data_IF_712845029484
#
_entry.id   IF_712845029484
#
_cell.length_a   1.000
_cell.length_b   1.000
_cell.length_c   1.000
_cell.angle_alpha   90.00
_cell.angle_beta   90.00
_cell.angle_gamma   90.00
#
_symmetry.space_group_name_H-M   'P 1'
#
loop_
_entity.id
_entity.type
_entity.pdbx_description
1 polymer ?
#
# COMPACT_ATOMS: atom_id res chain seq x y z
N UNK A 1 30.30 -29.97 -69.44
CA UNK A 1 29.17 -29.33 -68.66
C UNK A 1 27.71 -29.05 -68.82
N UNK A 2 27.49 -29.44 -70.03
CA UNK A 2 25.78 -29.18 -70.63
C UNK A 2 25.20 -30.28 -69.54
N UNK A 3 25.78 -31.27 -69.47
CA UNK A 3 25.40 -33.05 -68.81
C UNK A 3 24.75 -32.63 -67.26
N UNK A 4 25.58 -31.03 -66.68
CA UNK A 4 25.53 -30.91 -65.35
C UNK A 4 24.18 -29.83 -65.11
N UNK A 5 24.26 -29.02 -65.96
CA UNK A 5 22.98 -28.28 -66.12
C UNK A 5 21.48 -29.19 -65.97
N UNK A 6 21.78 -29.97 -66.65
CA UNK A 6 19.98 -30.90 -66.94
C UNK A 6 19.91 -31.75 -65.46
N UNK A 7 21.09 -32.25 -64.93
CA UNK A 7 20.98 -33.01 -63.34
C UNK A 7 20.69 -31.71 -62.90
N UNK A 8 21.01 -30.72 -62.39
CA UNK A 8 20.28 -29.28 -61.56
C UNK A 8 19.03 -28.98 -61.86
N UNK A 9 18.86 -28.91 -63.24
CA UNK A 9 17.27 -28.40 -63.58
C UNK A 9 16.60 -29.93 -63.78
N UNK A 10 16.61 -31.21 -62.81
CA UNK A 10 15.60 -32.55 -62.50
C UNK A 10 15.94 -32.54 -60.81
N UNK A 11 16.89 -31.55 -60.48
CA UNK A 11 16.86 -31.93 -58.58
C UNK A 11 15.95 -30.02 -58.18
N UNK A 12 15.78 -29.71 -59.25
CA UNK A 12 14.90 -28.40 -58.34
C UNK A 12 13.43 -28.87 -58.63
N UNK A 13 12.36 -29.38 -59.26
CA UNK A 13 11.46 -29.76 -58.53
C UNK A 13 11.45 -30.52 -57.37
N UNK A 14 11.96 -31.40 -56.76
CA UNK A 14 12.46 -32.57 -55.74
C UNK A 14 12.58 -31.69 -54.23
N UNK A 15 13.18 -30.37 -54.40
CA UNK A 15 13.32 -29.56 -52.89
C UNK A 15 11.99 -28.31 -52.63
N UNK A 16 10.64 -28.46 -54.24
CA UNK A 16 9.50 -27.74 -53.49
C UNK A 16 8.71 -29.17 -53.18
N UNK A 17 8.60 -30.39 -53.35
CA UNK A 17 7.80 -30.80 -52.28
C UNK A 17 8.07 -31.50 -50.84
N UNK A 18 8.92 -30.80 -50.40
CA UNK A 18 9.31 -30.90 -48.75
C UNK A 18 8.85 -30.23 -48.13
N UNK A 19 7.79 -28.84 -48.26
CA UNK A 19 6.84 -27.77 -47.81
C UNK A 19 5.07 -28.43 -47.33
N UNK A 20 5.15 -30.21 -48.29
CA UNK A 20 3.81 -30.49 -47.77
C UNK A 20 3.97 -31.68 -46.90
N UNK A 21 4.63 -31.67 -45.82
CA UNK A 21 4.20 -32.64 -45.04
C UNK A 21 2.99 -32.01 -44.11
N UNK A 22 1.83 -32.36 -44.30
CA UNK A 22 0.95 -32.03 -43.22
C UNK A 22 0.86 -32.52 -42.11
N UNK A 23 1.69 -31.68 -41.41
CA UNK A 23 1.92 -31.58 -39.62
C UNK A 23 0.26 -31.52 -39.24
N UNK A 24 0.01 -33.32 -39.19
CA UNK A 24 -1.00 -33.46 -38.35
C UNK A 24 -0.87 -32.58 -37.38
N UNK A 25 -1.75 -31.82 -37.39
CA UNK A 25 -2.49 -30.67 -36.36
C UNK A 25 -2.53 -31.74 -35.29
N UNK A 26 -1.39 -31.18 -34.09
CA UNK A 26 -1.60 -31.88 -32.61
C UNK A 26 -2.98 -31.19 -32.20
N UNK A 27 -3.31 -30.25 -32.46
CA UNK A 27 -5.10 -30.19 -31.78
C UNK A 27 -6.01 -29.95 -33.56
N UNK A 28 -7.70 -30.83 -32.76
CA UNK A 28 -8.29 -30.39 -33.73
C UNK A 28 -8.82 -29.36 -34.11
N UNK A 29 -8.43 -28.17 -33.74
CA UNK A 29 -8.76 -26.58 -34.24
C UNK A 29 -8.11 -26.18 -34.33
N UNK A 30 -8.03 -24.79 -35.26
CA UNK A 30 -7.52 -24.14 -35.37
C UNK A 30 -6.89 -23.27 -34.20
N UNK A 31 -5.45 -22.59 -34.09
CA UNK A 31 -5.55 -21.41 -32.75
C UNK A 31 -6.01 -20.34 -32.46
N UNK A 32 -7.29 -19.74 -33.41
CA UNK A 32 -7.79 -18.77 -33.36
C UNK A 32 -9.50 -19.50 -32.51
N UNK A 33 -9.48 -20.20 -33.61
CA UNK A 33 -10.89 -20.86 -32.90
C UNK A 33 -10.59 -21.57 -31.47
N UNK A 34 -9.72 -21.81 -31.25
CA UNK A 34 -9.40 -22.25 -29.59
C UNK A 34 -9.35 -21.30 -28.73
N UNK A 35 -8.58 -19.94 -29.16
CA UNK A 35 -8.19 -18.78 -28.56
C UNK A 35 -10.08 -17.89 -28.49
N UNK A 36 -10.69 -17.91 -29.08
CA UNK A 36 -12.43 -17.55 -28.93
C UNK A 36 -12.93 -18.47 -28.02
N UNK A 37 -13.17 -19.84 -28.28
CA UNK A 37 -13.75 -20.73 -27.40
C UNK A 37 -12.54 -20.39 -25.93
N UNK A 38 -11.65 -20.55 -25.59
CA UNK A 38 -11.60 -20.21 -24.10
C UNK A 38 -11.71 -18.63 -23.89
N UNK A 39 -11.95 -17.73 -24.74
CA UNK A 39 -12.24 -16.24 -24.00
C UNK A 39 -13.71 -16.29 -23.76
N UNK A 40 -14.26 -17.01 -24.38
CA UNK A 40 -15.97 -17.07 -24.37
C UNK A 40 -15.99 -17.95 -22.62
N UNK A 41 -15.35 -19.29 -22.55
CA UNK A 41 -14.98 -19.73 -21.66
C UNK A 41 -14.92 -18.92 -20.25
N UNK A 42 -13.96 -18.11 -20.54
CA UNK A 42 -13.48 -17.74 -19.56
C UNK A 42 -14.25 -15.94 -19.33
N UNK A 43 -15.30 -15.77 -19.47
CA UNK A 43 -16.16 -14.41 -19.44
C UNK A 43 -17.24 -15.06 -18.95
N UNK A 44 -17.67 -16.71 -19.22
CA UNK A 44 -18.44 -17.64 -18.64
C UNK A 44 -18.32 -17.71 -17.27
N UNK A 45 -17.30 -17.85 -16.93
CA UNK A 45 -16.42 -18.24 -15.40
C UNK A 45 -16.29 -16.93 -14.56
N UNK A 46 -15.83 -15.91 -14.99
CA UNK A 46 -15.90 -14.65 -14.41
C UNK A 46 -17.10 -13.94 -14.14
N UNK A 47 -18.52 -14.17 -15.01
CA UNK A 47 -19.96 -13.90 -14.99
C UNK A 47 -20.59 -14.70 -13.94
N UNK A 48 -20.09 -16.13 -13.69
CA UNK A 48 -20.29 -17.46 -13.06
C UNK A 48 -20.52 -16.70 -11.89
N UNK A 49 -19.86 -15.87 -11.12
CA UNK A 49 -19.62 -15.84 -9.39
C UNK A 49 -21.05 -14.62 -9.15
N UNK A 50 -22.38 -14.97 -9.01
CA UNK A 50 -23.08 -14.20 -9.14
C UNK A 50 -23.41 -13.06 -7.84
N UNK A 51 -22.38 -13.49 -6.82
CA UNK A 51 -21.77 -12.41 -5.83
C UNK A 51 -20.60 -11.34 -6.14
N UNK A 52 -20.15 -11.81 -6.92
CA UNK A 52 -18.56 -11.09 -7.39
C UNK A 52 -17.82 -12.01 -6.86
N UNK A 53 -16.00 -11.41 -7.14
CA UNK A 53 -14.85 -12.43 -6.82
C UNK A 53 -14.02 -10.91 -5.34
N UNK A 54 -13.75 -11.73 -4.61
CA UNK A 54 -12.54 -11.35 -3.80
C UNK A 54 -11.06 -10.99 -4.89
N UNK A 55 -10.62 -10.29 -5.09
CA UNK A 55 -9.52 -9.63 -5.98
C UNK A 55 -8.43 -9.57 -5.26
N UNK A 56 -7.51 -10.44 -4.65
CA UNK A 56 -5.94 -10.31 -3.85
C UNK A 56 -4.88 -9.80 -5.14
N UNK A 57 -5.35 -8.10 -4.65
CA UNK A 57 -4.24 -7.51 -5.57
C UNK A 57 -3.19 -6.85 -4.96
N UNK A 58 -1.75 -6.98 -5.99
CA UNK A 58 -0.58 -6.46 -5.50
C UNK A 58 -0.02 -5.44 -6.42
N UNK A 59 0.27 -4.51 -6.44
CA UNK A 59 1.01 -3.41 -7.28
C UNK A 59 2.13 -3.55 -7.00
N UNK A 60 3.11 -3.06 -7.93
CA UNK A 60 4.47 -2.80 -8.54
C UNK A 60 5.25 -4.35 -8.23
N UNK A 61 6.04 -4.65 -8.84
CA UNK A 61 6.76 -5.96 -8.99
C UNK A 61 7.32 -6.33 -8.07
N UNK A 62 8.11 -5.81 -7.21
CA UNK A 62 8.54 -6.43 -5.99
C UNK A 62 7.54 -6.34 -4.84
N UNK A 63 6.37 -5.83 -5.06
CA UNK A 63 5.25 -5.92 -4.09
C UNK A 63 5.64 -4.51 -2.94
N UNK A 64 6.83 -3.85 -3.36
CA UNK A 64 7.15 -3.01 -1.93
C UNK A 64 6.10 -2.10 -1.17
N UNK A 65 4.44 -2.39 -1.82
CA UNK A 65 3.31 -1.42 -1.54
C UNK A 65 2.76 -2.25 -0.42
N UNK A 66 2.52 -3.86 -0.48
CA UNK A 66 2.11 -4.87 -0.05
C UNK A 66 0.89 -5.18 -1.13
N UNK A 67 -0.23 -5.50 -0.53
CA UNK A 67 -1.71 -6.27 -0.94
C UNK A 67 -2.63 -5.54 -0.60
N UNK A 68 -3.77 -5.44 -1.45
CA UNK A 68 -4.92 -4.75 -1.47
C UNK A 68 -6.15 -5.86 -1.84
N UNK A 69 -7.29 -5.57 -1.06
CA UNK A 69 -8.38 -6.69 -0.99
C UNK A 69 -9.44 -5.86 -2.18
N UNK A 70 -9.82 -6.29 -3.38
CA UNK A 70 -10.83 -5.80 -4.38
C UNK A 70 -12.30 -6.31 -4.22
N UNK A 71 -13.34 -6.37 -4.15
CA UNK A 71 -14.46 -6.58 -5.22
C UNK A 71 -14.53 -6.40 -6.35
N UNK A 72 -14.34 -7.73 -6.99
CA UNK A 72 -14.53 -7.63 -8.78
C UNK A 72 -16.30 -8.09 -8.84
N UNK A 73 -17.33 -7.45 -9.86
CA UNK A 73 -18.40 -8.11 -10.11
C UNK A 73 -18.50 -7.96 -11.64
N UNK A 74 -18.41 -9.00 -12.41
CA UNK A 74 -18.36 -8.67 -13.80
C UNK A 74 -20.05 -9.39 -13.86
N UNK A 75 -20.69 -8.28 -15.07
CA UNK A 75 -22.01 -8.27 -15.77
C UNK A 75 -22.33 -8.31 -17.07
N UNK A 76 -23.43 -8.41 -17.56
CA UNK A 76 -23.67 -8.30 -18.88
C UNK A 76 -23.32 -6.88 -19.64
N UNK A 77 -22.78 -6.69 -20.56
CA UNK A 77 -22.25 -5.90 -21.97
C UNK A 77 -21.01 -5.59 -20.82
N UNK A 78 -20.02 -6.46 -20.66
CA UNK A 78 -18.78 -5.96 -19.95
C UNK A 78 -18.88 -5.18 -19.30
N UNK A 79 -19.52 -5.11 -18.34
CA UNK A 79 -19.52 -4.48 -16.93
C UNK A 79 -19.07 -4.90 -16.03
N UNK A 80 -18.32 -3.95 -15.45
CA UNK A 80 -17.56 -4.60 -13.64
C UNK A 80 -17.97 -3.31 -12.76
N UNK A 81 -18.43 -4.15 -11.85
CA UNK A 81 -18.28 -3.16 -10.32
C UNK A 81 -17.37 -3.60 -9.67
N UNK A 82 -16.71 -2.86 -8.87
CA UNK A 82 -15.77 -2.86 -8.52
C UNK A 82 -15.83 -1.86 -6.87
N UNK A 83 -15.46 -3.00 -5.71
CA UNK A 83 -15.56 -1.94 -4.72
C UNK A 83 -13.72 -2.23 -3.48
N UNK A 84 -13.34 -1.15 -2.90
CA UNK A 84 -12.05 -1.74 -2.67
C UNK A 84 -11.99 -1.05 -1.25
N UNK A 85 -10.82 -1.89 -0.06
CA UNK A 85 -10.68 -1.90 1.15
C UNK A 85 -10.15 -0.08 1.26
N UNK A 86 -9.41 0.87 0.02
CA UNK A 86 -9.45 2.03 -0.26
C UNK A 86 -10.20 2.93 -0.01
N UNK A 87 -11.50 2.44 -0.36
CA UNK A 87 -12.80 3.48 -0.12
C UNK A 87 -13.76 3.19 1.39
N UNK A 88 -14.68 3.67 1.03
CA UNK A 88 -15.76 3.08 2.02
C UNK A 88 -16.65 1.83 1.79
N UNK A 89 -17.04 1.31 2.81
CA UNK A 89 -17.91 -0.12 3.07
C UNK A 89 -18.58 -0.33 1.88
N UNK A 90 -19.38 0.91 1.40
CA UNK A 90 -20.37 1.00 0.55
C UNK A 90 -20.23 1.41 -1.07
N UNK A 91 -19.26 1.76 -0.94
CA UNK A 91 -18.48 2.82 -1.75
C UNK A 91 -18.18 1.52 -2.88
N UNK A 92 -18.87 1.66 -4.47
CA UNK A 92 -18.76 0.66 -5.30
C UNK A 92 -18.61 1.87 -6.52
N UNK A 93 -17.86 1.50 -7.87
CA UNK A 93 -17.45 1.75 -9.30
C UNK A 93 -17.86 1.48 -9.94
N UNK A 94 -18.84 1.34 -11.29
CA UNK A 94 -19.18 0.69 -12.59
C UNK A 94 -18.30 0.85 -13.40
N UNK A 95 -17.31 0.31 -13.84
CA UNK A 95 -16.91 0.56 -15.67
C UNK A 95 -17.00 -0.33 -16.42
N UNK A 96 -16.16 -0.70 -17.42
CA UNK A 96 -16.05 -1.77 -18.41
C UNK A 96 -14.62 -2.11 -18.39
N UNK A 97 -15.05 -3.80 -18.85
CA UNK A 97 -13.82 -4.33 -18.95
C UNK A 97 -14.21 -5.26 -20.46
N UNK A 98 -12.94 -5.92 -20.62
CA UNK A 98 -12.79 -7.13 -21.86
C UNK A 98 -11.77 -8.03 -21.57
N UNK A 99 -12.45 -8.73 -22.34
CA UNK A 99 -11.53 -10.04 -23.25
C UNK A 99 -10.67 -10.19 -23.86
N UNK A 100 -9.67 -9.84 -24.26
CA UNK A 100 -8.94 -9.86 -25.25
C UNK A 100 -7.83 -10.68 -25.62
N UNK A 101 -7.95 -11.05 -26.93
CA UNK A 101 -6.78 -12.46 -27.43
C UNK A 101 -5.35 -11.93 -27.29
N UNK A 102 -4.38 -12.08 -27.12
CA UNK A 102 -2.96 -11.62 -26.67
C UNK A 102 -2.35 -12.87 -26.84
N UNK A 103 -1.29 -12.90 -26.44
CA UNK A 103 -0.40 -14.21 -26.31
C UNK A 103 -1.15 -15.54 -25.32
N UNK A 104 -2.29 -15.02 -25.13
CA UNK A 104 -3.32 -16.24 -23.97
C UNK A 104 -4.74 -15.08 -23.93
N UNK A 105 -5.64 -15.52 -23.60
CA UNK A 105 -6.83 -14.55 -23.00
C UNK A 105 -6.17 -13.43 -22.01
N UNK A 106 -6.68 -12.43 -22.12
CA UNK A 106 -6.03 -11.17 -21.23
C UNK A 106 -7.60 -10.53 -20.88
N UNK A 107 -7.68 -10.31 -19.46
CA UNK A 107 -8.88 -9.48 -19.17
C UNK A 107 -8.09 -7.74 -18.88
N UNK A 108 -8.13 -7.17 -19.50
CA UNK A 108 -8.38 -5.41 -19.10
C UNK A 108 -9.61 -4.73 -18.96
N UNK A 109 -9.10 -3.94 -17.82
CA UNK A 109 -10.14 -2.95 -17.16
C UNK A 109 -9.67 -1.50 -17.97
N UNK A 110 -10.37 -1.67 -18.98
CA UNK A 110 -10.04 -0.47 -20.01
C UNK A 110 -10.69 0.76 -19.96
N UNK A 111 -11.70 1.01 -19.08
CA UNK A 111 -12.48 1.92 -18.87
C UNK A 111 -12.14 2.56 -17.74
N UNK A 112 -11.78 3.83 -17.18
CA UNK A 112 -11.31 4.39 -15.92
C UNK A 112 -12.36 4.26 -15.01
N UNK A 113 -11.48 3.64 -13.69
CA UNK A 113 -12.48 3.63 -12.19
C UNK A 113 -12.14 3.75 -11.61
N UNK A 114 -11.99 4.97 -10.61
CA UNK A 114 -11.15 5.07 -9.57
C UNK A 114 -10.75 4.35 -8.71
N UNK A 115 -11.06 3.36 -8.42
CA UNK A 115 -11.39 2.36 -6.88
C UNK A 115 -9.98 1.48 -7.56
N UNK A 116 -10.15 1.10 -8.79
CA UNK A 116 -9.33 0.01 -9.26
C UNK A 116 -8.10 0.60 -10.17
N UNK A 117 -8.18 2.00 -10.62
CA UNK A 117 -7.02 2.42 -11.26
C UNK A 117 -5.88 3.63 -10.41
N UNK A 118 -6.58 3.36 -9.09
CA UNK A 118 -5.75 4.10 -7.62
C UNK A 118 -4.73 3.28 -7.80
N UNK A 119 -4.27 2.24 -8.03
CA UNK A 119 -2.66 1.78 -7.59
C UNK A 119 -1.81 2.10 -9.18
N UNK A 120 -2.69 1.96 -10.30
CA UNK A 120 -2.04 2.73 -11.84
C UNK A 120 -2.06 3.69 -12.23
N UNK A 121 -2.35 4.98 -12.02
CA UNK A 121 -2.48 5.95 -11.51
C UNK A 121 -1.41 6.56 -11.45
N UNK A 122 -0.22 7.38 -12.22
CA UNK A 122 0.79 7.92 -11.93
C UNK A 122 1.08 9.04 -11.16
N UNK A 123 -0.40 9.94 -11.35
CA UNK A 123 -0.65 10.88 -10.12
C UNK A 123 -1.32 10.57 -8.68
N UNK A 124 -0.96 9.24 -8.03
CA UNK A 124 -1.73 9.27 -6.66
C UNK A 124 -2.21 9.92 -6.28
N UNK A 125 -3.43 9.54 -5.60
CA UNK A 125 -4.02 10.55 -4.86
C UNK A 125 -3.77 10.95 -4.05
N UNK A 126 -3.20 9.62 -2.66
CA UNK A 126 -2.18 9.67 -1.68
C UNK A 126 -1.01 10.44 -1.92
N UNK A 127 -0.42 10.51 -3.27
CA UNK A 127 1.00 10.48 -3.46
C UNK A 127 1.97 9.41 -3.02
N UNK A 128 1.16 8.44 -3.22
CA UNK A 128 1.85 6.80 -2.52
C UNK A 128 3.06 6.66 -3.81
N UNK A 129 4.09 6.33 -3.77
CA UNK A 129 5.05 6.46 -5.31
C UNK A 129 6.15 7.28 -5.78
N UNK A 130 6.46 6.77 -6.70
CA UNK A 130 7.54 7.80 -7.00
C UNK A 130 6.64 8.85 -7.70
N UNK A 131 7.06 10.17 -8.30
CA UNK A 131 6.57 11.09 -9.29
C UNK A 131 6.50 10.43 -10.28
N UNK A 132 5.17 11.09 -10.82
CA UNK A 132 4.25 10.60 -11.90
C UNK A 132 4.68 8.93 -12.86
N UNK A 133 4.88 8.07 -11.47
CA UNK A 133 4.50 6.51 -11.55
C UNK A 133 3.68 5.95 -10.18
N UNK A 134 3.31 6.53 -9.45
CA UNK A 134 2.42 6.02 -8.97
C UNK A 134 2.19 4.36 -7.73
N UNK A 135 1.98 4.10 -7.96
CA UNK A 135 2.19 2.40 -7.12
C UNK A 135 2.66 1.62 -7.97
N UNK A 136 2.55 2.22 -9.71
CA UNK A 136 3.11 1.30 -10.77
C UNK A 136 2.29 -0.86 -11.02
N UNK A 137 0.74 0.08 -10.37
CA UNK A 137 0.10 -0.88 -10.93
C UNK A 137 -0.48 -1.72 -12.34
N UNK A 138 -0.97 -3.06 -11.95
CA UNK A 138 -1.27 -3.22 -13.57
C UNK A 138 -2.96 -3.32 -13.75
N UNK A 139 -3.31 -2.86 -15.06
CA UNK A 139 -4.97 -2.95 -15.34
C UNK A 139 -4.93 -3.89 -16.08
N UNK A 140 -4.53 -4.38 -17.04
CA UNK A 140 -4.22 -5.61 -18.05
C UNK A 140 -3.67 -6.73 -16.86
N UNK A 141 -4.52 -7.88 -17.30
CA UNK A 141 -4.06 -9.30 -16.59
C UNK A 141 -4.11 -10.37 -17.87
N UNK A 142 -2.99 -11.64 -17.86
CA UNK A 142 -3.23 -12.15 -18.62
C UNK A 142 -3.40 -13.67 -17.33
N UNK A 143 -5.19 -14.08 -18.04
CA UNK A 143 -6.02 -15.14 -17.44
C UNK A 143 -5.34 -16.68 -17.48
N UNK A 144 -4.33 -17.22 -16.84
CA UNK A 144 -3.79 -17.96 -16.30
C UNK A 144 -4.16 -19.42 -16.00
N UNK A 145 -5.45 -19.54 -15.15
CA UNK A 145 -6.33 -20.56 -15.40
C UNK A 145 -7.70 -19.41 -14.53
N UNK A 146 -8.49 -20.40 -14.91
CA UNK A 146 -10.08 -19.66 -14.45
C UNK A 146 -11.00 -21.02 -14.31
N UNK A 147 -11.62 -21.07 -13.12
CA UNK A 147 -12.49 -21.97 -12.50
C UNK A 147 -13.41 -21.40 -11.86
N UNK A 148 -14.90 -22.68 -11.72
CA UNK A 148 -15.76 -21.66 -11.04
C UNK A 148 -15.68 -21.19 -9.11
N UNK A 149 -14.29 -21.99 -9.21
CA UNK A 149 -14.05 -21.89 -7.30
C UNK A 149 -12.59 -21.11 -7.29
N UNK A 150 -12.12 -20.49 -8.79
CA UNK A 150 -10.95 -19.53 -8.43
C UNK A 150 -10.23 -19.28 -9.72
N UNK A 151 -9.65 -18.21 -9.99
CA UNK A 151 -8.79 -17.54 -11.01
C UNK A 151 -7.84 -17.15 -10.84
N UNK A 152 -6.66 -17.47 -11.69
CA UNK A 152 -5.32 -16.97 -11.05
C UNK A 152 -5.07 -16.03 -12.76
N UNK A 153 -4.53 -14.82 -12.18
CA UNK A 153 -4.57 -14.08 -12.82
C UNK A 153 -2.80 -13.53 -13.14
N UNK A 154 -1.93 -12.93 -14.08
CA UNK A 154 -1.10 -12.53 -14.14
C UNK A 154 -0.93 -11.33 -14.23
N UNK A 155 -0.31 -9.77 -13.84
CA UNK A 155 -0.34 -8.80 -14.45
C UNK A 155 0.41 -8.73 -15.45
N UNK A 156 -0.14 -7.62 -16.50
CA UNK A 156 1.04 -7.65 -17.56
C UNK A 156 2.83 -7.33 -17.34
N UNK A 157 2.55 -5.90 -16.56
CA UNK A 157 3.33 -5.36 -16.28
C UNK A 157 4.38 -5.81 -15.00
N UNK A 158 3.48 -6.04 -14.49
CA UNK A 158 4.73 -6.37 -13.31
C UNK A 158 4.77 -7.75 -13.20
N UNK A 159 4.25 -9.01 -13.53
CA UNK A 159 4.23 -10.38 -13.54
C UNK A 159 3.88 -10.73 -12.05
N UNK A 160 2.94 -9.86 -11.43
CA UNK A 160 2.15 -10.62 -10.16
C UNK A 160 1.02 -11.51 -10.09
N UNK A 161 0.95 -12.37 -9.57
CA UNK A 161 0.15 -13.51 -9.48
C UNK A 161 -1.38 -12.74 -8.82
N UNK A 162 -2.52 -12.69 -9.11
CA UNK A 162 -3.53 -12.16 -8.70
C UNK A 162 -4.56 -13.41 -8.16
N UNK A 163 -5.37 -13.42 -7.43
CA UNK A 163 -5.89 -14.50 -7.11
C UNK A 163 -7.30 -14.18 -7.25
N UNK A 164 -8.48 -14.58 -7.47
CA UNK A 164 -9.98 -14.48 -7.13
C UNK A 164 -10.64 -15.14 -6.81
N UNK A 165 -10.93 -15.27 -6.12
CA UNK A 165 -11.76 -16.27 -4.81
C UNK A 165 -13.27 -15.84 -5.17
N UNK A 166 -14.54 -16.81 -5.52
CA UNK A 166 -15.84 -16.24 -5.66
C UNK A 166 -16.43 -15.62 -3.70
N UNK A 167 -16.91 -14.58 -3.52
CA UNK A 167 -18.09 -14.48 -2.96
C UNK A 167 -19.22 -14.94 -2.63
N UNK A 168 -19.36 -16.20 -1.44
CA UNK A 168 -20.71 -16.60 -1.49
C UNK A 168 -22.21 -15.60 -1.41
N UNK A 169 -23.04 -15.93 -1.94
CA UNK A 169 -24.00 -15.20 -2.60
C UNK A 169 -25.22 -14.70 -1.62
N UNK A 170 -24.78 -15.31 0.01
CA UNK A 170 -25.14 -14.73 0.90
C UNK A 170 -24.73 -13.46 2.28
N UNK A 171 -23.42 -13.34 1.40
CA UNK A 171 -22.41 -12.52 2.17
C UNK A 171 -22.67 -10.84 1.45
N UNK A 172 -22.90 -9.95 2.26
CA UNK A 172 -23.15 -8.75 2.19
C UNK A 172 -21.67 -8.26 1.69
N UNK A 173 -21.05 -7.43 0.54
CA UNK A 173 -20.31 -6.54 -0.22
C UNK A 173 -20.55 -5.73 1.33
N UNK A 174 -20.99 -5.09 1.39
CA UNK A 174 -20.67 -3.74 2.86
C UNK A 174 -20.28 -4.16 3.76
N UNK A 175 -20.75 -5.35 4.29
CA UNK A 175 -20.31 -6.17 5.69
C UNK A 175 -19.00 -6.81 5.70
N UNK A 176 -18.75 -7.20 4.36
CA UNK A 176 -17.15 -8.34 4.17
C UNK A 176 -16.42 -7.06 3.92
N UNK A 177 -16.91 -6.19 2.99
CA UNK A 177 -15.65 -4.84 2.78
C UNK A 177 -15.47 -4.26 4.30
N UNK A 178 -16.41 -4.18 5.35
CA UNK A 178 -16.13 -3.51 6.44
C UNK A 178 -14.86 -3.90 7.23
N UNK A 179 -15.25 -5.35 7.08
CA UNK A 179 -14.15 -6.22 7.70
C UNK A 179 -12.51 -6.00 7.50
N UNK A 180 -12.59 -5.78 6.00
CA UNK A 180 -10.89 -5.67 5.11
C UNK A 180 -10.85 -4.40 5.86
N UNK A 181 -11.79 -3.16 6.37
CA UNK A 181 -11.61 -1.87 6.18
C UNK A 181 -10.74 -1.59 7.95
N UNK A 182 -11.49 -2.90 8.69
CA UNK A 182 -11.27 -1.99 9.94
C UNK A 182 -9.88 -3.32 10.51
N UNK A 183 -9.70 -4.25 9.55
CA UNK A 183 -8.17 -4.73 9.50
C UNK A 183 -7.34 -4.24 8.97
N UNK A 184 -7.40 -3.41 8.57
CA UNK A 184 -6.67 -2.59 7.55
C UNK A 184 -6.37 -1.30 8.59
N UNK A 185 -7.25 -0.49 9.05
CA UNK A 185 -6.95 0.72 10.35
C UNK A 185 -6.37 -0.20 11.82
N UNK A 186 -6.46 -1.54 11.89
CA UNK A 186 -5.92 -1.77 13.12
C UNK A 186 -4.52 -1.84 12.16
N UNK A 187 -4.07 -2.38 11.53
CA UNK A 187 -2.73 -2.57 10.59
C UNK A 187 -2.12 -0.69 10.44
N UNK A 188 -2.62 -0.09 9.85
CA UNK A 188 -2.37 1.14 9.85
C UNK A 188 -2.49 2.22 11.22
N UNK A 189 -2.82 1.22 12.55
CA UNK A 189 -2.87 2.19 14.04
C UNK A 189 -1.74 1.51 14.31
N UNK A 190 -0.48 0.46 13.73
CA UNK A 190 0.32 -0.32 14.32
C UNK A 190 1.34 0.64 14.30
N UNK A 191 2.26 0.61 15.19
CA UNK A 191 3.76 0.71 15.34
C UNK A 191 4.88 0.38 14.14
N UNK A 192 5.77 0.89 13.21
CA UNK A 192 6.27 0.91 12.60
C UNK A 192 7.44 -0.87 13.00
N UNK A 193 7.67 -0.90 14.13
CA UNK A 193 8.31 -2.08 14.22
C UNK A 193 7.68 -3.01 15.06
N UNK A 194 7.82 -4.56 15.10
CA UNK A 194 7.27 -5.05 15.57
C UNK A 194 8.55 -6.22 16.23
N UNK A 195 8.00 -6.80 17.66
CA UNK A 195 8.55 -8.09 17.78
C UNK A 195 8.25 -9.54 17.58
N UNK A 196 9.00 -9.76 16.68
CA UNK A 196 8.61 -11.66 16.56
C UNK A 196 9.19 -12.72 17.35
N UNK A 197 8.42 -13.33 17.63
CA UNK A 197 9.17 -14.88 17.94
C UNK A 197 8.67 -16.10 17.95
N UNK A 198 9.75 -16.71 17.59
CA UNK A 198 8.90 -18.23 17.24
C UNK A 198 9.89 -19.50 17.42
N UNK A 199 9.38 -20.30 18.42
CA UNK A 199 10.46 -21.30 19.19
C UNK A 199 11.39 -20.14 20.34
N UNK A 200 12.77 -20.67 19.57
CA UNK A 200 14.13 -20.10 20.38
C UNK A 200 14.08 -18.89 19.15
N UNK A 201 13.79 -18.48 18.18
CA UNK A 201 14.13 -17.59 17.42
C UNK A 201 13.77 -16.23 17.38
N UNK A 202 14.12 -14.99 17.68
CA UNK A 202 13.71 -13.28 17.91
C UNK A 202 13.92 -12.98 16.93
N UNK A 203 13.05 -12.68 16.68
CA UNK A 203 12.96 -11.38 15.39
C UNK A 203 12.45 -10.06 15.23
N UNK A 204 13.04 -8.76 14.73
CA UNK A 204 12.72 -7.57 14.94
C UNK A 204 11.95 -7.34 13.37
N UNK A 205 10.76 -7.26 13.18
CA UNK A 205 10.41 -6.66 12.52
C UNK A 205 9.57 -5.13 11.41
N UNK A 206 10.30 -4.59 10.59
CA UNK A 206 10.20 -2.98 10.48
C UNK A 206 9.20 -3.13 9.20
N UNK A 207 8.32 -2.72 9.47
CA UNK A 207 6.97 -2.64 8.41
C UNK A 207 7.12 -0.51 7.40
N UNK A 208 7.07 -0.93 6.37
CA UNK A 208 7.27 -0.15 5.41
C UNK A 208 5.78 -0.58 4.44
N UNK A 209 4.83 0.47 4.47
CA UNK A 209 3.32 0.31 3.91
C UNK A 209 3.44 -1.20 3.95
N UNK A 210 3.22 -2.07 3.48
CA UNK A 210 2.61 -3.35 3.69
C UNK A 210 3.78 -4.34 3.63
N UNK A 211 4.65 -4.15 3.60
CA UNK A 211 6.11 -5.14 3.55
C UNK A 211 6.69 -5.03 4.97
N UNK A 212 7.20 -6.31 5.63
CA UNK A 212 7.50 -6.44 6.67
C UNK A 212 9.18 -6.87 6.62
N UNK A 213 9.88 -6.16 7.16
CA UNK A 213 11.27 -7.07 6.97
C UNK A 213 11.80 -7.31 8.08
N UNK A 214 12.09 -8.50 8.75
CA UNK A 214 12.31 -9.14 9.62
C UNK A 214 14.14 -9.34 9.57
N UNK A 215 14.38 -9.17 10.94
CA UNK A 215 16.05 -9.45 11.25
C UNK A 215 16.48 -10.10 12.37
N UNK A 216 16.66 -10.96 12.31
CA UNK A 216 17.19 -12.25 13.33
C UNK A 216 18.89 -12.73 13.25
N UNK A 217 18.80 -12.90 14.55
CA UNK A 217 19.93 -13.43 14.76
C UNK A 217 20.39 -15.32 13.94
N UNK A 218 21.28 -14.94 12.87
CA UNK A 218 21.96 -16.18 12.16
C UNK A 218 22.83 -16.97 12.64
N UNK A 219 23.55 -17.66 12.38
CA UNK A 219 25.42 -18.67 12.77
C UNK A 219 25.99 -17.88 12.96
N UNK A 220 26.50 -17.24 12.12
CA UNK A 220 27.60 -16.10 11.69
C UNK A 220 27.15 -14.95 11.64
N UNK A 221 25.87 -14.38 11.62
CA UNK A 221 25.29 -12.95 11.44
C UNK A 221 24.15 -12.76 11.47
N UNK A 222 23.65 -11.89 11.14
CA UNK A 222 22.33 -11.39 11.12
C UNK A 222 21.77 -11.84 9.80
N UNK A 223 20.94 -12.41 9.90
CA UNK A 223 19.75 -12.79 8.32
C UNK A 223 18.51 -11.69 8.58
N UNK A 224 18.33 -11.73 7.49
CA UNK A 224 16.99 -10.63 7.16
C UNK A 224 15.90 -11.67 6.13
N UNK A 225 14.60 -11.61 6.55
CA UNK A 225 13.57 -12.12 5.74
C UNK A 225 12.47 -10.38 5.18
N UNK A 226 11.81 -11.12 3.97
CA UNK A 226 11.26 -9.69 3.57
C UNK A 226 9.51 -10.67 3.23
N UNK A 227 8.47 -9.86 3.51
CA UNK A 227 7.30 -10.80 3.05
C UNK A 227 6.23 -9.44 3.38
N UNK A 228 5.87 -9.25 2.01
CA UNK A 228 4.50 -8.51 1.63
C UNK A 228 3.41 -8.96 2.04
N UNK A 229 2.61 -8.28 2.78
CA UNK A 229 1.26 -8.77 3.02
C UNK A 229 0.04 -7.96 2.34
N UNK A 230 -1.00 -8.59 2.60
CA UNK A 230 -2.47 -8.03 2.48
C UNK A 230 -2.98 -7.85 3.61
N UNK A 231 -4.30 -7.39 3.74
CA UNK A 231 -5.24 -7.81 5.11
C UNK A 231 -6.13 -8.37 4.53
N UNK A 232 -6.61 -9.60 5.90
CA UNK A 232 -7.79 -10.67 5.71
C UNK A 232 -9.11 -9.96 6.38
N UNK A 233 -9.79 -10.43 6.60
CA UNK A 233 -10.93 -10.10 7.76
C UNK A 233 -10.34 -10.68 9.19
N UNK A 234 -9.31 -11.29 9.37
CA UNK A 234 -9.29 -11.42 10.47
C UNK A 234 -7.63 -11.81 10.98
N UNK A 235 -6.68 -11.08 9.89
CA UNK A 235 -5.36 -10.96 10.53
C UNK A 235 -4.66 -10.34 8.93
N UNK A 236 -3.36 -10.99 8.70
CA UNK A 236 -2.48 -10.76 7.43
C UNK A 236 -2.02 -12.16 6.61
N UNK A 237 -2.12 -11.98 5.14
CA UNK A 237 -1.61 -12.93 4.77
C UNK A 237 -0.48 -12.82 3.62
N UNK A 238 0.68 -13.11 3.87
CA UNK A 238 1.84 -13.08 2.82
C UNK A 238 1.61 -13.68 1.32
N UNK A 239 2.21 -12.84 0.80
CA UNK A 239 2.09 -12.73 -0.88
C UNK A 239 3.06 -14.23 -1.44
N UNK A 240 4.31 -14.43 -0.60
CA UNK A 240 4.73 -15.16 -0.84
C UNK A 240 4.82 -15.78 1.10
N UNK A 241 5.13 -17.14 1.10
CA UNK A 241 5.09 -17.35 2.55
C UNK A 241 6.44 -17.22 3.24
N UNK A 242 6.69 -16.50 4.18
CA UNK A 242 7.65 -15.85 4.85
C UNK A 242 8.41 -17.21 5.49
N UNK A 243 9.48 -17.18 5.07
CA UNK A 243 10.68 -18.27 5.52
C UNK A 243 11.97 -17.88 6.33
N UNK A 244 11.42 -18.52 7.35
CA UNK A 244 12.14 -18.44 9.03
C UNK A 244 12.39 -19.26 9.89
N UNK A 245 13.77 -19.10 9.92
CA UNK A 245 14.06 -20.66 10.75
C UNK A 245 13.68 -22.01 10.43
N UNK A 246 13.43 -21.94 9.18
CA UNK A 246 13.21 -23.54 8.34
C UNK A 246 11.74 -23.62 8.37
N UNK A 247 10.77 -22.90 8.84
CA UNK A 247 9.34 -22.70 8.60
C UNK A 247 9.13 -22.20 7.87
N UNK A 248 7.64 -22.21 7.47
CA UNK A 248 6.81 -21.05 6.56
C UNK A 248 5.68 -20.72 7.36
N UNK A 249 5.43 -19.34 7.29
CA UNK A 249 4.46 -18.81 7.27
C UNK A 249 3.70 -18.13 6.51
N UNK A 250 2.26 -18.39 5.95
CA UNK A 250 1.49 -18.14 4.99
C UNK A 250 0.66 -16.76 5.33
N UNK A 251 0.62 -16.34 6.59
CA UNK A 251 -0.37 -15.34 7.22
C UNK A 251 -0.18 -15.18 8.41
N UNK A 252 -0.58 -14.25 9.47
CA UNK A 252 -1.06 -14.31 10.95
C UNK A 252 -2.02 -13.51 11.03
N UNK A 253 -2.75 -14.54 12.18
CA UNK A 253 -3.94 -13.67 12.78
C UNK A 253 -3.73 -13.02 13.55
N UNK A 254 -4.70 -11.87 13.89
CA UNK A 254 -4.92 -10.55 14.78
C UNK A 254 -5.39 -11.24 16.02
N UNK A 255 -5.00 -10.95 17.09
CA UNK A 255 -6.01 -11.82 18.18
C UNK A 255 -6.60 -10.84 19.43
N UNK A 256 -5.65 -9.58 19.03
CA UNK A 256 -6.62 -8.42 19.76
C UNK A 256 -5.69 -7.21 20.12
N UNK A 257 -5.60 -6.45 21.24
CA UNK A 257 -4.30 -5.61 21.60
C UNK A 257 -4.34 -6.11 23.29
N UNK A 258 -3.78 -5.38 23.50
CA UNK A 258 -3.55 -5.28 25.64
C UNK A 258 -4.15 -4.05 26.08
N UNK A 259 -3.61 -3.91 27.29
CA UNK A 259 -4.58 -2.47 27.76
C UNK A 259 -2.83 -1.38 27.39
N UNK A 260 -2.42 -1.93 26.71
CA UNK A 260 -1.21 -1.12 26.27
C UNK A 260 -1.40 -0.57 25.09
N UNK A 261 -2.53 -1.27 24.16
CA UNK A 261 -3.06 -1.15 22.58
C UNK A 261 -1.75 -1.56 22.42
N UNK A 262 -0.74 -2.64 22.69
CA UNK A 262 -0.28 -3.70 21.73
C UNK A 262 -1.09 -4.26 21.28
N UNK A 263 -0.87 -4.39 19.65
CA UNK A 263 -1.15 -5.61 18.69
C UNK A 263 -0.49 -6.88 18.18
N UNK A 264 -1.41 -7.79 18.95
CA UNK A 264 -0.75 -9.08 18.67
C UNK A 264 -1.35 -9.64 17.88
N UNK A 265 -0.33 -11.00 16.92
CA UNK A 265 -0.65 -11.61 15.86
C UNK A 265 0.24 -12.88 15.84
N UNK A 266 -0.88 -13.67 15.49
CA UNK A 266 -0.01 -15.52 15.85
C UNK A 266 -0.39 -16.07 14.72
N UNK A 267 0.80 -17.48 14.61
CA UNK A 267 0.20 -18.08 13.76
C UNK A 267 0.25 -19.27 14.44
N UNK A 268 -0.80 -20.14 14.55
CA UNK A 268 -0.90 -21.04 15.00
C UNK A 268 0.11 -22.73 14.83
N UNK A 269 -0.18 -22.69 13.85
CA UNK A 269 0.57 -23.63 12.75
C UNK A 269 2.26 -23.88 13.18
N UNK A 270 2.73 -22.50 13.14
CA UNK A 270 4.46 -23.01 13.56
C UNK A 270 4.53 -22.18 14.76
N UNK A 271 3.46 -21.42 15.86
CA UNK A 271 3.23 -21.00 17.38
C UNK A 271 4.39 -19.53 16.90
N UNK A 272 4.64 -19.23 16.26
CA UNK A 272 4.86 -17.80 15.65
C UNK A 272 4.02 -16.52 16.11
N UNK A 273 4.61 -15.55 17.25
CA UNK A 273 3.88 -14.45 17.40
C UNK A 273 4.29 -13.10 17.21
N UNK A 274 3.24 -12.25 17.21
CA UNK A 274 4.55 -10.79 16.32
C UNK A 274 3.36 -10.09 17.41
N UNK A 275 4.15 -9.07 17.91
CA UNK A 275 3.45 -7.82 18.84
C UNK A 275 3.97 -6.10 18.29
N UNK A 276 3.43 -5.31 17.84
CA UNK A 276 3.93 -4.35 17.38
C UNK A 276 4.32 -3.91 18.41
N UNK A 277 5.76 -2.40 18.46
CA UNK A 277 5.98 -1.59 19.35
C UNK A 277 6.19 -0.54 18.81
N UNK A 278 6.67 0.05 19.75
CA UNK A 278 6.63 1.79 19.55
C UNK A 278 7.48 2.18 20.31
N UNK A 279 8.34 3.19 19.98
CA UNK A 279 9.34 3.90 20.84
C UNK A 279 8.24 4.29 22.27
N UNK A 280 9.58 4.31 22.90
CA UNK A 280 9.05 4.92 24.59
C UNK A 280 8.49 6.39 24.00
N UNK A 281 6.93 6.41 24.78
CA UNK A 281 6.61 8.12 24.74
C UNK A 281 7.48 8.87 24.70
N UNK A 282 8.36 8.81 25.66
CA UNK A 282 9.41 9.91 26.15
C UNK A 282 10.39 10.19 25.07
N UNK A 283 11.01 9.01 24.23
CA UNK A 283 11.46 9.16 22.94
C UNK A 283 11.04 9.62 21.61
N UNK A 284 9.56 8.97 21.85
CA UNK A 284 8.99 9.79 20.57
C UNK A 284 8.52 11.26 21.19
N UNK A 285 8.62 11.88 22.04
CA UNK A 285 8.10 12.74 22.02
C UNK A 285 9.26 13.94 21.89
N UNK A 286 10.59 13.46 21.87
CA UNK A 286 11.87 14.17 21.09
C UNK A 286 12.27 14.20 20.01
N UNK A 287 11.50 12.71 19.01
CA UNK A 287 12.16 12.86 18.04
C UNK A 287 11.18 13.13 16.82
N UNK A 288 10.43 14.27 16.84
CA UNK A 288 9.67 15.14 15.94
C UNK A 288 9.46 16.11 16.21
N UNK A 289 8.78 16.64 15.46
CA UNK A 289 7.94 18.29 15.64
C UNK A 289 6.28 17.92 16.10
N UNK A 290 5.76 18.37 16.96
CA UNK A 290 4.14 18.26 18.06
C UNK A 290 3.64 19.57 17.65
N UNK A 291 2.69 19.59 16.10
CA UNK A 291 2.04 20.90 15.87
C UNK A 291 1.09 21.13 16.84
N UNK A 292 0.82 22.45 17.32
CA UNK A 292 -0.36 22.55 18.06
C UNK A 292 -1.12 23.20 16.87
N UNK A 293 -2.38 22.01 16.84
CA UNK A 293 -3.64 22.82 15.78
C UNK A 293 -4.72 23.09 16.64
N UNK A 294 -5.38 24.52 16.93
CA UNK A 294 -6.37 25.11 17.39
C UNK A 294 -7.83 23.88 17.56
N UNK A 295 -7.81 23.69 16.66
CA UNK A 295 -9.12 22.93 15.76
C UNK A 295 -9.21 21.64 16.70
N UNK A 296 -8.18 21.02 17.34
CA UNK A 296 -7.92 19.90 18.14
C UNK A 296 -7.77 19.74 19.34
N UNK A 297 -8.07 21.25 19.89
CA UNK A 297 -7.71 21.40 21.20
C UNK A 297 -8.86 20.59 22.32
N UNK A 298 -8.68 21.04 23.11
CA UNK A 298 -9.82 20.47 24.22
C UNK A 298 -10.51 21.63 24.65
N UNK A 299 -11.37 22.22 25.20
CA UNK A 299 -12.04 23.80 25.55
C UNK A 299 -10.87 24.64 26.24
N UNK A 300 -10.64 23.76 27.25
CA UNK A 300 -9.28 24.20 28.56
C UNK A 300 -7.99 24.96 27.32
N UNK A 301 -7.37 24.24 26.23
CA UNK A 301 -6.55 24.62 25.62
C UNK A 301 -6.69 25.43 24.41
N UNK A 302 -8.03 25.64 24.08
CA UNK A 302 -8.49 26.59 23.29
C UNK A 302 -8.51 27.98 24.22
N UNK A 303 -8.93 27.82 25.30
CA UNK A 303 -8.91 28.81 25.89
C UNK A 303 -7.48 29.40 26.77
N UNK A 304 -6.60 28.69 26.66
CA UNK A 304 -4.96 29.04 26.85
C UNK A 304 -4.29 29.89 25.94
N UNK A 305 -4.31 28.84 24.63
CA UNK A 305 -4.30 29.37 22.91
C UNK A 305 -4.77 31.09 23.50
N UNK A 306 -6.13 31.07 23.33
CA UNK A 306 -7.13 32.43 23.47
C UNK A 306 -6.60 33.17 24.19
N UNK A 307 -5.82 33.25 25.53
CA UNK A 307 -5.51 33.93 26.76
C UNK A 307 -4.04 34.23 26.31
N UNK A 308 -2.90 33.63 25.11
CA UNK A 308 -1.92 33.55 24.68
C UNK A 308 -2.05 34.52 23.87
N UNK A 309 -2.95 34.17 22.96
CA UNK A 309 -2.94 35.53 21.39
C UNK A 309 -3.26 36.89 21.93
N UNK A 310 -4.79 37.04 23.15
CA UNK A 310 -4.80 38.26 23.77
C UNK A 310 -3.65 39.11 24.34
N UNK A 311 -2.48 38.50 25.03
CA UNK A 311 -1.48 38.80 25.39
C UNK A 311 -0.61 39.36 24.41
N UNK A 312 -0.44 39.07 23.24
CA UNK A 312 0.41 39.15 21.50
C UNK A 312 -0.40 40.41 21.26
N UNK A 313 -1.37 40.25 21.21
CA UNK A 313 -1.88 41.20 21.03
C UNK A 313 -1.69 42.84 21.96
N UNK A 314 -1.87 42.67 22.82
CA UNK A 314 -1.50 43.52 23.77
C UNK A 314 0.09 43.95 24.09
N UNK A 315 1.15 43.39 23.33
CA UNK A 315 2.37 43.54 22.85
C UNK A 315 2.32 44.89 22.40
N UNK A 316 3.63 45.95 22.47
CA UNK A 316 3.26 47.17 21.68
C UNK A 316 4.05 47.20 20.72
N UNK A 317 4.25 45.87 20.14
CA UNK A 317 5.01 45.49 18.80
C UNK A 317 3.50 45.12 17.91
N UNK A 318 2.37 44.74 18.87
CA UNK A 318 1.52 44.60 17.70
C UNK A 318 1.29 43.45 17.09
N UNK A 319 1.49 42.44 17.65
CA UNK A 319 1.24 40.92 17.12
C UNK A 319 -0.30 40.21 16.96
N UNK A 320 -0.32 40.43 15.39
CA UNK A 320 -1.95 40.18 15.09
C UNK A 320 -2.23 38.30 15.60
N UNK A 321 -1.77 37.14 15.35
CA UNK A 321 -1.95 35.91 15.51
C UNK A 321 -0.84 34.99 15.72
N UNK A 322 -1.11 34.16 16.23
CA UNK A 322 0.08 32.95 16.03
C UNK A 322 -0.63 32.31 14.75
N UNK A 323 0.88 32.28 13.76
CA UNK A 323 0.56 31.94 12.12
C UNK A 323 0.85 30.21 12.57
N UNK A 324 1.42 29.54 13.32
CA UNK A 324 2.05 28.31 13.72
C UNK A 324 2.54 28.25 14.82
N UNK A 325 2.77 27.08 15.55
CA UNK A 325 3.24 26.41 16.82
C UNK A 325 3.52 25.41 16.69
N UNK A 326 4.94 24.58 17.74
CA UNK A 326 5.05 23.08 17.64
C UNK A 326 5.74 23.05 18.84
N UNK A 327 5.91 22.28 19.30
CA UNK A 327 7.26 21.38 20.07
C UNK A 327 8.10 20.63 19.46
N UNK A 328 9.36 20.92 19.47
CA UNK A 328 10.27 20.46 19.08
C UNK A 328 11.87 20.93 18.95
N UNK A 329 12.35 20.40 17.72
CA UNK A 329 13.75 21.32 17.61
C UNK A 329 13.42 22.24 16.65
N UNK A 330 13.96 23.83 16.39
CA UNK A 330 14.30 24.30 15.35
C UNK A 330 15.70 25.15 15.77
N UNK A 331 16.32 25.22 14.60
CA UNK A 331 17.91 25.80 15.06
C UNK A 331 18.67 25.43 15.85
N UNK A 332 18.31 24.02 15.65
CA UNK A 332 19.52 23.33 16.86
C UNK A 332 18.56 23.89 18.35
N UNK A 333 17.52 23.97 18.45
CA UNK A 333 17.37 23.92 20.41
C UNK A 333 15.88 23.61 20.12
N UNK A 334 15.74 23.05 21.06
CA UNK A 334 14.89 22.25 21.29
C UNK A 334 13.55 23.03 22.33
N UNK A 335 12.21 23.07 22.16
CA UNK A 335 11.64 24.08 22.33
C UNK A 335 10.47 24.31 22.21
N UNK A 336 9.17 25.34 22.72
CA UNK A 336 8.27 25.29 22.25
C UNK A 336 8.56 26.42 21.40
N UNK A 337 8.47 26.56 19.75
CA UNK A 337 8.48 27.46 18.94
C UNK A 337 6.92 27.45 18.55
N UNK A 338 6.93 29.35 17.90
CA UNK A 338 5.50 29.80 17.29
C UNK A 338 6.60 30.82 16.55
N UNK A 339 4.91 31.18 15.53
CA UNK A 339 5.81 31.63 14.49
C UNK A 339 3.99 33.36 15.08
N UNK A 340 4.60 34.63 15.52
CA UNK A 340 3.44 35.48 16.07
C UNK A 340 3.67 36.14 14.49
N UNK A 341 2.23 36.44 13.80
CA UNK A 341 1.82 37.58 13.18
C UNK A 341 2.38 39.21 13.12
N UNK A 342 3.09 39.40 12.57
CA UNK A 342 3.24 40.87 13.19
C UNK A 342 2.39 41.98 12.12
N UNK A 343 2.50 41.43 10.97
CA UNK A 343 1.79 42.03 10.04
C UNK A 343 1.04 40.52 8.96
N UNK A 344 -0.33 41.61 8.23
CA UNK A 344 -1.10 39.94 7.80
C UNK A 344 0.27 39.37 6.42
N UNK A 345 1.26 39.78 6.65
CA UNK A 345 2.10 38.66 5.73
C UNK A 345 3.46 38.80 5.93
N UNK A 346 3.77 38.79 7.19
CA UNK A 346 5.09 38.72 7.90
C UNK A 346 4.94 38.33 9.37
N UNK A 347 5.98 37.29 9.44
CA UNK A 347 6.06 37.06 11.04
C UNK A 347 7.42 36.81 11.62
N UNK A 348 7.51 36.94 12.54
CA UNK A 348 8.28 36.72 13.92
C UNK A 348 9.01 35.28 14.10
N UNK A 349 9.73 34.94 14.29
CA UNK A 349 9.99 33.60 15.20
C UNK A 349 10.42 33.33 16.11
N UNK A 350 9.66 33.01 16.82
CA UNK A 350 10.33 32.73 18.68
C UNK A 350 10.39 31.35 19.24
N UNK A 351 11.12 31.06 20.08
CA UNK A 351 11.25 29.99 20.76
C UNK A 351 11.69 30.24 22.25
N UNK A 352 11.04 29.34 23.23
CA UNK A 352 11.31 29.20 24.55
C UNK A 352 11.84 28.03 24.46
N UNK A 353 13.16 27.83 24.83
CA UNK A 353 14.07 26.99 24.70
C UNK A 353 14.28 26.43 25.70
N UNK A 354 14.40 25.08 26.02
CA UNK A 354 14.36 24.21 27.16
C UNK A 354 15.37 23.13 27.02
N UNK A 355 16.58 22.63 27.93
CA UNK A 355 16.89 21.61 28.19
C UNK A 355 15.71 20.17 28.68
N UNK A 356 16.32 19.02 27.86
CA UNK A 356 15.41 18.49 28.32
C UNK A 356 15.93 16.55 28.31
N UNK A 357 15.38 15.45 29.03
CA UNK A 357 15.88 14.23 29.27
C UNK A 357 14.40 13.22 29.39
N UNK A 358 14.80 12.04 29.22
CA UNK A 358 14.22 10.67 29.86
C UNK A 358 14.36 10.78 31.28
N UNK A 359 13.11 10.68 31.67
CA UNK A 359 13.13 9.89 33.07
C UNK A 359 12.50 8.47 33.09
N UNK A 360 11.73 7.78 32.74
CA UNK A 360 11.48 6.70 32.37
C UNK A 360 10.92 6.77 30.79
N UNK A 361 10.25 5.74 30.17
CA UNK A 361 9.77 5.11 28.79
C UNK A 361 8.43 6.03 29.10
N UNK A 362 7.82 6.93 30.31
CA UNK A 362 6.57 7.10 29.98
C UNK A 362 6.55 9.15 30.42
N UNK A 363 7.81 9.22 30.93
CA UNK A 363 8.12 10.63 31.13
C UNK A 363 9.53 11.23 31.15
N UNK A 364 9.47 12.20 30.43
CA UNK A 364 10.28 13.38 30.48
C UNK A 364 10.36 14.70 31.49
N UNK A 365 11.41 15.14 31.22
CA UNK A 365 12.20 16.48 32.19
C UNK A 365 11.70 17.59 31.43
N UNK A 366 11.42 19.23 31.54
CA UNK A 366 12.03 20.03 30.73
C UNK A 366 12.63 20.91 31.68
N UNK A 367 13.40 21.67 31.48
CA UNK A 367 13.95 22.61 32.28
C UNK A 367 13.90 23.91 31.30
N UNK A 368 13.37 25.10 31.55
CA UNK A 368 13.32 26.69 30.93
C UNK A 368 14.76 26.91 30.68
N UNK A 369 15.21 27.05 29.75
CA UNK A 369 16.51 27.57 29.23
C UNK A 369 16.04 29.25 29.19
N UNK A 370 15.36 29.43 28.81
CA UNK A 370 15.43 31.06 28.10
C UNK A 370 14.19 31.43 26.67
N UNK A 371 13.75 32.30 26.41
CA UNK A 371 12.98 32.37 25.24
C UNK A 371 13.80 33.74 24.48
N UNK A 372 13.80 33.49 22.90
CA UNK A 372 14.91 34.14 21.47
C UNK A 372 13.63 34.14 20.49
N UNK A 373 13.76 35.42 20.42
CA UNK A 373 13.35 36.06 19.56
C UNK A 373 14.39 35.68 18.13
N UNK A 374 13.98 34.67 17.17
CA UNK A 374 15.42 33.69 16.13
C UNK A 374 15.46 35.50 15.03
N UNK A 375 14.39 35.50 14.39
CA UNK A 375 14.28 36.68 13.39
C UNK A 375 13.05 36.99 12.64
N UNK A 376 12.70 38.18 11.95
CA UNK A 376 11.71 38.28 11.38
C UNK A 376 11.95 37.87 9.57
N UNK A 377 10.96 37.20 9.10
CA UNK A 377 10.91 36.72 7.92
C UNK A 377 10.28 37.48 7.14
N UNK A 378 10.42 37.77 5.78
CA UNK A 378 9.21 38.20 4.74
C UNK A 378 8.19 37.05 4.59
N UNK A 379 6.45 37.16 4.17
CA UNK A 379 6.33 35.99 3.38
C UNK A 379 6.67 35.51 1.93
N UNK A 380 6.47 34.03 2.03
CA UNK A 380 6.73 33.38 0.51
C UNK A 380 5.98 34.15 -0.61
N UNK A 381 5.36 35.36 -0.57
CA UNK A 381 4.35 35.95 -1.43
C UNK A 381 5.56 37.26 -1.54
N UNK A 382 6.39 37.52 -0.57
CA UNK A 382 7.26 38.72 -0.89
C UNK A 382 8.73 38.49 -1.76
N UNK A 383 8.99 36.74 -2.11
CA UNK A 383 10.18 36.51 -2.35
C UNK A 383 9.71 36.58 -4.26
N UNK A 384 7.96 36.47 -4.82
CA UNK A 384 8.16 36.27 -6.16
C UNK A 384 8.15 38.01 -6.87
N UNK A 385 8.45 38.75 -6.12
CA UNK A 385 8.36 39.90 -6.69
C UNK A 385 9.48 41.43 -6.56
N UNK A 386 10.36 40.33 -6.48
CA UNK A 386 11.75 40.75 -6.44
C UNK A 386 12.80 40.09 -7.38
#
# INVERSE_FOLDING_TARGET
MKKIYYLLLLALPLIFQSCFKDDDDIFDKPASQRMEERLMQDQQILMGATNGWIMEYFPEKEQSYGGYTMFVKFGENNSVTVASELGKADQTETSMYELIPDSGPVLTFNTHNSLFHYFSDPSNPDGIGPVDSGMGGDYEFMVVEATAEKVYLKGKKTGNTIIMTPIATDISWTDLMQKYIDMANIMNSAGASFNFTMGDIKATATMNYRTLLFSYPGEESYEAATASFRVTTDGIAFYKPLQIGGKEITGMKYVGEDENMVLTFTDEATGATMHDTWPALSELFFSGKWYFAKSLMSDYGKGLWTSAINKLYADPNGYYDIYWAHMGVYSGLYGFCFAPLDTPSTFARSIVSYTYGTVDDNHIWLQLEGSCLLYTSPSPRDVEES
#
